data_IF_597544595071
#
_entry.id   IF_597544595071
#
_cell.length_a   1.000
_cell.length_b   1.000
_cell.length_c   1.000
_cell.angle_alpha   90.00
_cell.angle_beta   90.00
_cell.angle_gamma   90.00
#
_symmetry.space_group_name_H-M   'P 1'
#
loop_
_entity.id
_entity.type
_entity.pdbx_description
1 polymer ?
#
# COMPACT_ATOMS: atom_id res chain seq x y z
N UNK A 1 -5.44 -7.81 -10.18
CA UNK A 1 -6.40 -6.43 -10.27
C UNK A 1 -5.54 -6.08 -9.23
N UNK A 2 -4.81 -4.70 -9.28
CA UNK A 2 -3.81 -4.10 -7.86
C UNK A 2 -4.89 -2.23 -8.02
N UNK A 3 -5.04 -2.22 -6.72
CA UNK A 3 -5.45 -0.93 -6.30
C UNK A 3 -4.49 -0.29 -5.78
N UNK A 4 -4.06 0.68 -5.86
CA UNK A 4 -3.18 1.57 -5.60
C UNK A 4 -4.23 3.38 -5.11
N UNK A 5 -3.89 3.36 -4.08
CA UNK A 5 -5.09 5.07 -3.31
C UNK A 5 -3.68 5.81 -2.56
N UNK A 6 -3.94 7.02 -2.51
CA UNK A 6 -2.67 8.03 -1.82
C UNK A 6 -4.21 8.78 -1.14
N UNK A 7 -3.96 8.81 -0.19
CA UNK A 7 -4.69 9.67 0.86
C UNK A 7 -4.41 10.86 1.66
N UNK A 8 -4.75 11.90 1.02
CA UNK A 8 -4.31 13.36 1.95
C UNK A 8 -5.28 13.50 3.19
N UNK A 9 -4.91 13.53 3.98
CA UNK A 9 -5.51 13.55 5.13
C UNK A 9 -5.48 15.04 5.64
N UNK A 10 -6.37 15.98 5.92
CA UNK A 10 -6.33 17.10 6.42
C UNK A 10 -7.35 16.98 8.23
N UNK A 11 -6.33 17.20 9.23
CA UNK A 11 -6.65 17.04 10.82
C UNK A 11 -7.82 18.07 10.54
N UNK A 12 -9.11 17.67 11.44
CA UNK A 12 -10.17 18.43 12.01
C UNK A 12 -10.77 18.77 10.04
N UNK A 13 -10.59 18.74 9.16
CA UNK A 13 -11.24 18.90 7.74
C UNK A 13 -11.30 18.04 6.87
N UNK A 14 -11.67 16.37 7.11
CA UNK A 14 -11.85 15.27 6.56
C UNK A 14 -10.29 14.37 5.68
N UNK A 15 -10.51 14.35 4.61
CA UNK A 15 -9.47 13.15 3.32
C UNK A 15 -10.06 13.79 2.14
N UNK A 16 -8.67 13.47 1.36
CA UNK A 16 -8.66 13.98 0.09
C UNK A 16 -8.50 12.27 -0.68
N UNK A 17 -8.82 11.40 -1.51
CA UNK A 17 -8.38 10.31 -2.06
C UNK A 17 -7.59 10.30 -3.47
N UNK A 18 -7.50 9.61 -4.16
CA UNK A 18 -7.03 9.66 -5.39
C UNK A 18 -6.30 7.88 -5.47
N UNK A 19 -7.24 7.27 -6.39
CA UNK A 19 -6.58 6.00 -6.69
C UNK A 19 -6.28 5.50 -7.77
N UNK A 20 -5.34 4.34 -8.71
CA UNK A 20 -5.36 3.96 -9.86
C UNK A 20 -6.06 2.29 -9.37
N UNK A 21 -6.35 1.90 -10.42
CA UNK A 21 -5.97 0.49 -10.82
C UNK A 21 -5.63 -0.19 -12.38
N UNK A 22 -5.03 -1.42 -11.60
CA UNK A 22 -4.02 -1.83 -12.44
C UNK A 22 -4.42 -3.22 -12.81
N UNK A 23 -4.65 -3.44 -14.28
CA UNK A 23 -4.83 -4.97 -14.41
C UNK A 23 -3.79 -6.03 -15.36
N UNK A 24 -3.28 -6.87 -13.95
CA UNK A 24 -2.04 -7.35 -14.87
C UNK A 24 -2.37 -8.35 -15.69
N UNK A 25 -3.60 -8.92 -15.70
CA UNK A 25 -4.14 -10.14 -16.67
C UNK A 25 -3.49 -11.50 -16.43
N UNK A 26 -2.94 -11.49 -15.28
CA UNK A 26 -1.30 -13.04 -15.06
C UNK A 26 -2.82 -13.70 -13.75
N UNK A 27 -2.72 -14.57 -13.68
CA UNK A 27 -2.69 -15.35 -12.28
C UNK A 27 -1.24 -15.53 -11.52
N UNK A 28 -1.33 -15.33 -10.49
CA UNK A 28 -0.87 -15.16 -9.35
C UNK A 28 -0.18 -15.78 -8.31
N UNK A 29 0.61 -16.32 -8.22
CA UNK A 29 0.22 -16.93 -6.50
C UNK A 29 -0.03 -15.74 -5.08
N UNK A 30 -0.19 -16.56 -4.32
CA UNK A 30 -0.29 -15.00 -3.31
C UNK A 30 1.06 -14.13 -3.08
N UNK A 31 2.22 -15.21 -2.49
CA UNK A 31 3.56 -14.38 -2.09
C UNK A 31 3.82 -13.29 -3.41
N UNK A 32 3.86 -13.53 -4.73
CA UNK A 32 3.47 -12.68 -6.21
C UNK A 32 2.79 -11.71 -5.74
N UNK A 33 1.54 -11.43 -5.91
CA UNK A 33 0.34 -10.84 -5.69
C UNK A 33 0.82 -9.53 -4.61
N UNK A 34 1.76 -10.17 -3.23
CA UNK A 34 1.33 -9.17 -1.78
C UNK A 34 2.66 -8.03 -2.55
N UNK A 35 3.48 -8.90 -2.94
CA UNK A 35 4.89 -8.22 -3.35
C UNK A 35 4.78 -7.29 -4.20
N UNK A 36 3.85 -7.53 -5.28
CA UNK A 36 3.58 -6.63 -6.33
C UNK A 36 2.97 -5.53 -6.00
N UNK A 37 2.01 -5.70 -4.83
CA UNK A 37 0.77 -4.81 -4.41
C UNK A 37 1.90 -3.78 -3.37
N UNK A 38 3.00 -3.72 -2.95
CA UNK A 38 3.99 -3.01 -2.06
C UNK A 38 4.84 -2.79 -2.60
N UNK A 39 5.61 -3.20 -4.02
CA UNK A 39 6.12 -2.29 -5.11
C UNK A 39 5.34 -1.25 -5.52
N UNK A 40 4.05 -1.34 -6.60
CA UNK A 40 3.15 -0.16 -6.63
C UNK A 40 3.04 0.65 -5.55
N UNK A 41 3.06 0.45 -4.49
CA UNK A 41 2.93 1.63 -3.14
C UNK A 41 3.53 2.22 -2.91
N UNK A 42 5.28 1.41 -3.00
CA UNK A 42 6.22 2.44 -3.07
C UNK A 42 6.72 2.68 -3.97
N UNK A 43 6.70 2.77 -5.30
CA UNK A 43 6.49 3.40 -6.55
C UNK A 43 5.53 4.62 -6.58
N UNK A 44 4.47 4.46 -5.93
CA UNK A 44 3.58 5.56 -5.54
C UNK A 44 4.00 6.39 -4.30
N UNK A 45 4.98 5.84 -3.64
CA UNK A 45 5.21 6.82 -2.16
C UNK A 45 6.40 7.77 -3.02
N UNK A 46 7.00 7.29 -3.57
CA UNK A 46 8.58 7.65 -4.24
C UNK A 46 8.06 9.07 -5.27
N UNK A 47 7.10 8.39 -6.05
CA UNK A 47 6.19 9.76 -6.54
C UNK A 47 6.12 10.57 -6.18
N UNK A 48 5.34 10.39 -5.23
CA UNK A 48 4.73 11.68 -4.27
C UNK A 48 5.56 12.31 -3.20
N UNK A 49 7.04 11.77 -2.81
CA UNK A 49 7.95 12.71 -2.21
C UNK A 49 8.90 13.18 -3.41
N UNK A 50 9.37 12.31 -4.11
CA UNK A 50 10.11 12.81 -5.43
C UNK A 50 9.56 13.71 -6.52
N UNK A 51 8.69 13.45 -7.06
CA UNK A 51 7.96 14.38 -7.96
C UNK A 51 6.88 15.18 -7.37
N UNK A 52 6.25 14.82 -6.83
CA UNK A 52 4.90 15.68 -5.80
C UNK A 52 5.97 16.78 -4.89
N UNK A 53 6.90 16.59 -4.56
CA UNK A 53 7.35 17.22 -2.93
C UNK A 53 6.30 17.12 -1.87
N UNK A 54 5.74 16.60 -1.67
CA UNK A 54 4.37 16.42 -0.96
C UNK A 54 4.87 15.97 0.66
N UNK A 55 6.48 15.84 1.07
CA UNK A 55 6.82 15.01 2.26
C UNK A 55 6.50 13.66 1.97
N UNK A 56 6.81 12.85 2.83
CA UNK A 56 7.49 11.17 2.97
C UNK A 56 5.75 10.75 3.03
N UNK A 57 5.49 10.05 2.16
CA UNK A 57 4.12 9.25 2.62
C UNK A 57 4.55 7.84 3.63
N UNK A 58 3.44 7.59 4.39
CA UNK A 58 3.01 6.45 5.38
C UNK A 58 2.42 4.84 3.75
N UNK A 59 3.67 4.17 4.00
CA UNK A 59 2.81 2.73 2.96
C UNK A 59 2.05 2.08 3.81
N UNK A 60 0.66 2.19 2.98
CA UNK A 60 -0.10 0.64 4.04
C UNK A 60 -0.17 -0.28 3.18
N UNK A 61 0.34 -1.60 3.74
CA UNK A 61 -0.22 -2.84 3.11
C UNK A 61 -1.15 -3.16 3.80
N UNK A 62 -1.55 -4.18 2.77
CA UNK A 62 -2.98 -4.46 3.25
C UNK A 62 -2.47 -6.78 3.64
N UNK A 63 -1.53 -6.48 4.80
CA UNK A 63 -1.48 -7.84 4.84
C UNK A 63 -1.32 -7.38 6.54
N UNK A 64 -1.66 -8.67 7.33
CA UNK A 64 -1.29 -9.01 8.76
C UNK A 64 -0.95 -10.30 9.19
N UNK A 65 -0.62 -10.65 10.30
CA UNK A 65 0.27 -11.95 10.56
C UNK A 65 -1.35 -13.28 10.47
N UNK A 66 -2.52 -12.95 10.84
CA UNK A 66 -3.47 -13.63 10.14
C UNK A 66 -3.57 -14.21 8.96
N UNK A 67 -3.58 -15.93 8.91
CA UNK A 67 -3.81 -16.36 7.65
C UNK A 67 -2.57 -16.17 6.71
N UNK A 68 -1.40 -15.16 7.27
CA UNK A 68 -0.08 -15.55 6.63
C UNK A 68 1.13 -16.18 7.04
N UNK A 69 1.59 -16.38 6.26
CA UNK A 69 3.26 -16.48 7.03
C UNK A 69 4.03 -15.82 7.58
N UNK A 70 4.68 -15.71 8.56
CA UNK A 70 5.46 -14.38 9.70
C UNK A 70 6.27 -14.53 8.35
N UNK A 71 7.17 -15.45 7.84
CA UNK A 71 8.15 -15.21 6.73
C UNK A 71 8.22 -13.99 5.84
N UNK A 72 6.82 -14.30 4.80
CA UNK A 72 5.66 -13.74 4.11
C UNK A 72 5.82 -12.37 4.48
N UNK A 73 5.38 -11.59 5.77
CA UNK A 73 4.88 -10.62 6.33
C UNK A 73 6.14 -10.02 6.45
N UNK A 74 7.26 -10.22 7.27
CA UNK A 74 8.57 -9.96 7.44
C UNK A 74 9.57 -9.92 6.02
N UNK A 75 9.25 -10.14 5.04
CA UNK A 75 10.12 -10.26 3.75
C UNK A 75 9.13 -8.37 3.11
N UNK A 76 7.91 -8.68 3.19
CA UNK A 76 7.36 -7.21 2.70
C UNK A 76 7.62 -6.51 3.42
N UNK A 77 7.57 -6.36 4.95
CA UNK A 77 7.86 -4.83 6.18
C UNK A 77 9.37 -4.85 5.70
N UNK A 78 10.34 -5.73 6.05
CA UNK A 78 11.81 -5.65 5.71
C UNK A 78 11.80 -5.04 4.02
N UNK A 79 11.35 -5.18 3.00
CA UNK A 79 11.47 -4.65 1.80
C UNK A 79 11.05 -3.17 1.73
N UNK A 80 9.85 -2.71 2.47
CA UNK A 80 9.52 -1.19 2.53
C UNK A 80 10.48 -0.83 3.24
N UNK A 81 10.60 -0.63 4.42
CA UNK A 81 11.76 -0.16 5.16
C UNK A 81 13.02 -0.39 4.70
N UNK A 82 13.61 -1.49 3.86
CA UNK A 82 14.43 -1.00 2.76
C UNK A 82 14.91 -0.04 2.31
N UNK A 83 13.87 0.08 1.66
CA UNK A 83 13.76 1.15 0.34
C UNK A 83 13.22 2.48 1.71
N UNK A 84 13.10 2.88 2.65
CA UNK A 84 13.42 3.79 3.59
C UNK A 84 11.98 4.45 3.98
N UNK A 85 10.83 3.55 4.07
CA UNK A 85 9.46 4.31 3.71
C UNK A 85 8.46 3.74 5.16
N UNK A 86 8.57 4.71 6.13
CA UNK A 86 7.47 4.76 7.35
C UNK A 86 6.38 3.30 6.65
N UNK A 87 6.12 2.44 7.15
CA UNK A 87 4.78 1.57 7.01
C UNK A 87 3.72 1.41 8.18
N UNK A 88 2.76 0.53 7.51
CA UNK A 88 1.41 0.58 8.54
C UNK A 88 0.87 -0.92 7.96
N UNK A 89 0.79 -1.85 8.77
CA UNK A 89 0.06 -3.14 8.63
C UNK A 89 -1.41 -2.60 9.22
N UNK A 90 -1.80 -4.32 9.13
CA UNK A 90 -3.27 -4.08 9.24
C UNK A 90 -3.12 -4.83 10.52
N UNK A 91 -3.99 -4.07 11.80
CA UNK A 91 -5.29 -3.14 11.91
C UNK A 91 -4.99 -2.10 11.42
N UNK A 92 -3.76 -1.70 11.31
CA UNK A 92 -3.58 -0.09 11.78
C UNK A 92 -3.62 0.39 10.24
N UNK A 93 -3.46 -0.39 9.46
CA UNK A 93 -3.64 0.22 7.83
C UNK A 93 -4.72 0.85 7.72
N UNK A 94 -5.91 1.15 8.22
CA UNK A 94 -6.87 1.54 7.70
C UNK A 94 -7.26 2.59 6.51
N UNK A 95 -6.68 3.50 6.43
CA UNK A 95 -7.01 3.87 5.04
C UNK A 95 -6.77 3.43 3.92
N UNK A 96 -5.86 2.00 3.71
CA UNK A 96 -5.95 1.53 2.53
C UNK A 96 -7.24 0.56 2.71
N UNK A 97 -7.46 -0.42 3.88
CA UNK A 97 -8.85 -1.40 3.83
C UNK A 97 -10.07 -0.72 3.44
N UNK A 98 -9.95 0.69 4.15
CA UNK A 98 -11.30 1.13 4.03
C UNK A 98 -12.13 2.07 2.63
N UNK A 99 -10.58 2.52 1.67
CA UNK A 99 -11.37 3.19 0.55
C UNK A 99 -10.65 2.24 -0.76
N UNK A 100 -9.68 1.42 -0.38
CA UNK A 100 -9.15 0.43 -1.75
C UNK A 100 -9.59 -0.70 -1.81
N UNK A 101 -10.74 -1.28 -1.09
CA UNK A 101 -11.70 -2.18 -0.75
C UNK A 101 -13.12 -1.58 -1.38
N UNK A 102 -13.22 -0.27 -1.29
CA UNK A 102 -14.11 0.20 -1.79
C UNK A 102 -14.15 0.03 -3.43
N UNK A 103 -13.43 0.00 -4.33
CA UNK A 103 -13.30 0.13 -5.87
C UNK A 103 -12.68 -1.16 -6.54
N UNK A 104 -12.40 -2.25 -5.81
CA UNK A 104 -11.73 -3.45 -6.45
C UNK A 104 -12.76 -4.71 -5.69
N UNK A 105 -14.09 -4.47 -6.29
CA UNK A 105 -15.08 -5.68 -6.77
C UNK A 105 -15.39 -5.73 -7.97
#
# INVERSE_FOLDING_TARGET
>A
MYATAIVVYRLGNGATYFYTVYKDGKNRDLYTRIFKEAEMSLEMARFVEEVLELGKPVVHLDIGYDGLTKDLVSSVIGYVKGMGYPYQVKPDSFAATKIAHKHTK
#
